data_IF_913088650215
#
_entry.id   IF_913088650215
#
_cell.length_a   1.000
_cell.length_b   1.000
_cell.length_c   1.000
_cell.angle_alpha   90.00
_cell.angle_beta   90.00
_cell.angle_gamma   90.00
#
_symmetry.space_group_name_H-M   'P 1'
#
loop_
_entity.id
_entity.type
_entity.pdbx_description
1 polymer ?
#
# COMPACT_ATOMS: atom_id res chain seq x y z
N UNK A 1 3.77 -6.92 7.66
CA UNK A 1 3.95 -7.35 5.69
C UNK A 1 5.20 -7.63 5.72
N UNK A 2 6.59 -7.30 6.35
CA UNK A 2 7.36 -8.47 6.22
C UNK A 2 7.37 -9.84 6.22
N UNK A 3 6.47 -10.58 6.90
CA UNK A 3 6.13 -12.07 6.93
C UNK A 3 5.67 -12.48 5.60
N UNK A 4 4.92 -11.64 4.91
CA UNK A 4 4.03 -12.61 3.88
C UNK A 4 5.34 -12.88 3.00
N UNK A 5 4.77 -14.27 2.48
CA UNK A 5 5.83 -14.82 1.25
C UNK A 5 5.54 -14.21 -0.10
N UNK A 6 7.07 -13.71 -0.55
CA UNK A 6 7.03 -12.74 -1.73
C UNK A 6 6.31 -12.56 -2.89
N UNK A 7 5.74 -13.82 -3.11
CA UNK A 7 5.08 -14.23 -4.06
C UNK A 7 3.33 -14.02 -3.77
N UNK A 8 3.01 -13.60 -2.57
CA UNK A 8 1.94 -12.81 -1.98
C UNK A 8 1.86 -11.57 -2.42
N UNK A 9 3.25 -10.66 -2.27
CA UNK A 9 3.00 -9.70 -1.74
C UNK A 9 3.16 -8.83 -3.12
N UNK A 10 4.25 -9.55 -4.20
CA UNK A 10 3.33 -9.94 -6.17
C UNK A 10 2.04 -9.63 -6.22
N UNK A 11 1.18 -10.69 -5.46
CA UNK A 11 -0.03 -10.40 -6.62
C UNK A 11 -0.61 -9.43 -6.04
N UNK A 12 -0.49 -8.97 -4.72
CA UNK A 12 -0.75 -7.29 -3.96
C UNK A 12 -0.12 -6.45 -4.62
N UNK A 13 0.91 -6.34 -5.06
CA UNK A 13 1.40 -5.50 -6.55
C UNK A 13 0.31 -5.40 -7.54
N UNK A 14 0.51 -6.51 -8.14
CA UNK A 14 -0.56 -6.57 -9.65
C UNK A 14 -1.93 -6.63 -9.27
N UNK A 15 -2.34 -6.76 -8.11
CA UNK A 15 -3.96 -5.80 -7.93
C UNK A 15 -3.71 -4.17 -8.38
N UNK A 16 -2.95 -3.48 -7.71
CA UNK A 16 -2.83 -1.87 -8.58
C UNK A 16 -2.53 -2.38 -10.08
N UNK A 17 -2.42 -3.03 -11.14
CA UNK A 17 -2.19 -3.22 -12.38
C UNK A 17 -3.73 -3.81 -13.49
N UNK A 18 -4.74 -3.71 -12.32
CA UNK A 18 -6.07 -3.64 -12.89
C UNK A 18 -5.93 -5.30 -12.87
N UNK A 19 -5.74 -6.27 -12.37
CA UNK A 19 -5.89 -7.71 -12.62
C UNK A 19 -6.70 -7.69 -10.90
N UNK A 20 -8.27 -8.11 -11.54
CA UNK A 20 -9.17 -8.39 -9.98
C UNK A 20 -9.43 -9.53 -9.59
N UNK A 21 -8.91 -10.31 -10.57
CA UNK A 21 -8.57 -11.95 -10.07
C UNK A 21 -7.36 -11.81 -9.13
N UNK A 22 -6.47 -11.43 -8.70
CA UNK A 22 -5.53 -11.21 -7.95
C UNK A 22 -5.94 -10.64 -6.66
N UNK A 23 -6.59 -9.93 -6.62
CA UNK A 23 -7.81 -9.20 -5.57
C UNK A 23 -8.86 -9.97 -4.91
N UNK A 24 -9.39 -10.69 -5.97
CA UNK A 24 -10.37 -11.85 -5.02
C UNK A 24 -9.33 -13.27 -4.74
N UNK A 25 -8.66 -13.40 -5.44
CA UNK A 25 -7.86 -14.61 -4.86
C UNK A 25 -7.03 -14.24 -3.53
N UNK A 26 -6.98 -12.62 -3.45
CA UNK A 26 -6.42 -12.74 -2.03
C UNK A 26 -7.67 -12.50 -0.91
N UNK A 27 -8.61 -12.19 -0.87
CA UNK A 27 -9.67 -12.01 -0.27
C UNK A 27 -10.12 -13.16 0.10
N UNK A 28 -10.14 -14.17 -0.68
CA UNK A 28 -10.82 -16.02 -0.65
C UNK A 28 -9.21 -17.03 -0.07
N UNK A 29 -8.21 -16.48 -0.27
CA UNK A 29 -7.05 -17.42 0.25
C UNK A 29 -6.40 -17.00 1.27
N UNK A 30 -7.02 -16.76 2.29
CA UNK A 30 -6.33 -16.23 3.85
C UNK A 30 -5.34 -14.81 3.89
N UNK A 31 -5.34 -13.99 2.83
CA UNK A 31 -4.76 -12.98 2.86
C UNK A 31 -5.56 -11.50 2.60
N UNK A 32 -7.18 -11.48 3.54
CA UNK A 32 -8.01 -10.22 3.06
C UNK A 32 -7.53 -8.98 3.28
N UNK A 33 -6.41 -9.09 4.22
CA UNK A 33 -6.19 -7.89 4.80
C UNK A 33 -5.21 -6.69 3.56
N UNK A 34 -5.20 -7.77 2.95
CA UNK A 34 -4.13 -7.27 1.81
C UNK A 34 -5.06 -6.40 0.51
N UNK A 35 -5.89 -7.82 0.44
CA UNK A 35 -6.75 -7.09 -0.40
C UNK A 35 -7.69 -6.04 0.31
N UNK A 36 -7.99 -5.53 0.97
CA UNK A 36 -8.96 -5.01 1.21
C UNK A 36 -7.74 -3.51 1.64
N UNK A 37 -6.18 -3.62 2.11
CA UNK A 37 -5.54 -2.62 2.13
C UNK A 37 -5.79 -2.07 0.68
N UNK A 38 -5.52 -2.58 -0.58
CA UNK A 38 -5.70 -2.82 -1.65
C UNK A 38 -6.73 -1.98 -2.13
N UNK A 39 -7.89 -2.44 -1.75
CA UNK A 39 -9.06 -1.60 -1.80
C UNK A 39 -8.96 -0.35 -1.11
N UNK A 40 -8.48 -0.38 0.36
CA UNK A 40 -8.37 0.95 0.60
C UNK A 40 -7.42 1.94 0.06
N UNK A 41 -6.45 1.49 -0.35
CA UNK A 41 -5.62 2.66 -1.36
C UNK A 41 -5.89 3.01 -2.48
N UNK A 42 -7.00 2.40 -3.42
CA UNK A 42 -7.42 2.87 -3.90
C UNK A 42 -9.22 3.43 -3.69
N UNK A 43 -9.47 4.03 -2.24
CA UNK A 43 -10.35 5.11 -2.03
C UNK A 43 -11.48 4.32 -1.36
N UNK A 44 -11.46 3.03 -0.83
CA UNK A 44 -13.08 2.06 -0.02
C UNK A 44 -12.73 2.55 0.82
N UNK A 45 -13.68 3.35 1.25
CA UNK A 45 -13.93 3.94 2.83
C UNK A 45 -13.95 2.60 3.82
N UNK A 46 -14.93 1.51 3.34
CA UNK A 46 -15.78 0.40 3.96
C UNK A 46 -14.40 -0.70 4.11
N UNK A 47 -13.30 -0.78 3.49
CA UNK A 47 -11.88 -1.27 3.41
C UNK A 47 -11.30 -0.95 4.74
N UNK A 48 -11.16 0.56 4.63
CA UNK A 48 -10.32 1.29 5.71
C UNK A 48 -10.80 1.25 7.56
N UNK A 49 -12.30 1.24 7.29
CA UNK A 49 -13.12 0.36 8.44
C UNK A 49 -13.50 -0.91 8.76
N UNK A 50 -12.92 -1.33 7.59
CA UNK A 50 -13.17 -3.45 8.52
C UNK A 50 -11.10 -3.22 8.59
N UNK A 51 -10.39 -2.38 8.06
CA UNK A 51 -8.66 -3.11 8.80
C UNK A 51 -8.67 -2.46 10.20
N UNK A 52 -9.28 -1.14 10.41
CA UNK A 52 -9.57 -0.80 11.99
C UNK A 52 -10.17 -1.53 12.56
N UNK A 53 -11.26 -2.21 12.43
CA UNK A 53 -12.24 -2.92 13.26
C UNK A 53 -11.56 -4.35 13.63
N UNK A 54 -10.10 -4.87 12.86
CA UNK A 54 -10.61 -6.08 12.67
C UNK A 54 -8.93 -6.29 13.37
N UNK A 55 -8.29 -5.51 13.51
CA UNK A 55 -7.09 -5.96 14.10
C UNK A 55 -5.25 -5.32 13.20
N UNK A 56 -5.98 -5.21 12.04
CA UNK A 56 -5.30 -4.41 10.88
C UNK A 56 -4.66 -2.47 11.03
N UNK A 57 -4.66 -2.20 12.60
CA UNK A 57 -4.84 -0.23 11.94
C UNK A 57 -3.61 -0.23 11.85
N UNK A 58 -2.37 -1.07 11.54
CA UNK A 58 -0.83 -0.70 11.05
C UNK A 58 -1.09 -0.25 9.13
N UNK A 59 -2.53 -1.33 8.69
CA UNK A 59 -2.60 -1.38 7.24
C UNK A 59 -3.31 0.08 7.01
N UNK A 60 -4.36 0.45 8.18
CA UNK A 60 -5.03 1.59 7.75
C UNK A 60 -4.50 2.91 7.94
N UNK A 61 -3.47 2.64 8.81
CA UNK A 61 -1.77 3.96 8.98
C UNK A 61 -1.23 4.11 7.43
N UNK A 62 -0.97 2.85 7.22
CA UNK A 62 0.07 2.81 6.04
C UNK A 62 -1.04 3.59 5.15
N UNK A 63 -2.41 3.02 4.69
CA UNK A 63 -2.92 4.29 3.57
C UNK A 63 -3.09 5.03 3.99
N UNK A 64 -3.53 5.62 4.73
CA UNK A 64 -3.04 7.51 5.61
C UNK A 64 -2.23 8.25 5.26
N UNK A 65 -0.90 7.48 6.01
CA UNK A 65 0.39 7.69 5.45
C UNK A 65 1.05 8.03 4.22
N UNK A 66 0.44 6.98 3.21
CA UNK A 66 0.53 7.46 1.75
C UNK A 66 -0.07 8.12 1.43
N UNK A 67 -1.34 8.72 1.94
CA UNK A 67 -2.23 9.74 1.44
C UNK A 67 -1.69 11.19 2.42
N UNK A 68 -0.17 11.16 3.09
CA UNK A 68 0.68 12.50 3.54
C UNK A 68 -0.49 12.35 4.56
N UNK A 69 -1.05 12.01 5.56
CA UNK A 69 -1.69 12.50 6.92
C UNK A 69 -0.22 12.12 8.10
N UNK A 70 0.12 13.26 8.42
CA UNK A 70 1.20 13.10 9.14
C UNK A 70 0.98 12.39 10.86
N UNK A 71 -0.02 12.25 10.96
CA UNK A 71 -0.41 12.03 12.01
C UNK A 71 -0.23 10.39 11.89
N UNK A 72 -1.00 9.50 10.76
CA UNK A 72 -0.61 8.03 10.61
C UNK A 72 0.65 7.87 10.15
N UNK A 73 1.56 8.76 9.77
CA UNK A 73 3.22 8.80 9.37
C UNK A 73 3.75 8.69 11.01
N UNK A 74 3.50 9.48 11.76
CA UNK A 74 3.75 9.19 13.50
C UNK A 74 3.41 7.99 13.99
N UNK A 75 2.44 7.86 13.97
CA UNK A 75 1.41 6.77 14.14
C UNK A 75 2.66 5.29 14.58
N UNK A 76 2.43 5.07 12.75
CA UNK A 76 3.44 4.05 12.37
C UNK A 76 4.67 4.15 13.34
N UNK A 77 5.35 4.89 12.74
CA UNK A 77 6.68 5.16 14.15
C UNK A 77 6.81 5.02 15.10
N UNK A 78 5.78 5.58 15.73
CA UNK A 78 5.66 5.09 17.77
C UNK A 78 5.38 4.23 18.00
N UNK A 79 4.43 3.23 16.82
CA UNK A 79 3.97 2.15 17.68
C UNK A 79 5.46 0.96 16.67
N UNK A 80 6.75 1.43 16.23
CA UNK A 80 7.37 0.37 15.83
C UNK A 80 7.77 -0.10 13.87
N UNK A 81 6.89 0.53 13.52
CA UNK A 81 6.38 0.01 11.77
C UNK A 81 6.81 0.66 11.21
N UNK A 82 8.21 0.42 11.59
CA UNK A 82 9.18 1.64 10.56
C UNK A 82 9.43 1.30 9.23
N UNK A 83 9.06 -0.13 8.74
CA UNK A 83 9.24 -0.72 7.45
C UNK A 83 8.05 0.19 6.88
N UNK A 84 6.74 0.20 7.25
CA UNK A 84 5.93 0.47 7.19
C UNK A 84 5.75 1.94 6.58
N UNK A 85 6.24 2.83 7.58
CA UNK A 85 6.81 4.04 7.21
C UNK A 85 7.47 4.40 6.45
N UNK A 86 8.78 3.95 5.91
CA UNK A 86 9.52 3.68 5.06
C UNK A 86 9.35 3.55 3.57
N UNK A 87 7.86 2.63 3.74
CA UNK A 87 7.31 1.94 2.52
C UNK A 87 6.25 3.22 2.25
N UNK A 88 5.52 4.03 2.99
CA UNK A 88 4.66 5.07 2.59
C UNK A 88 5.57 6.26 2.33
N UNK A 89 6.64 6.30 2.89
CA UNK A 89 7.49 7.16 2.25
C UNK A 89 8.41 6.83 0.44
N UNK A 90 8.58 5.77 0.19
CA UNK A 90 8.76 5.06 -0.86
C UNK A 90 7.64 6.10 -1.79
N UNK A 91 6.41 5.51 -1.42
CA UNK A 91 5.11 5.55 -1.95
C UNK A 91 5.35 6.79 -2.72
N UNK A 92 5.62 8.02 -2.04
CA UNK A 92 5.60 9.21 -1.75
C UNK A 92 6.60 9.95 -2.58
N UNK A 93 7.55 8.58 -3.43
CA UNK A 93 8.68 8.76 -4.03
C UNK A 93 10.07 9.86 -2.97
N UNK A 94 9.84 9.29 -1.85
CA UNK A 94 11.01 9.60 -1.35
C UNK A 94 12.38 8.75 -1.51
N UNK A 95 13.30 9.49 -2.15
CA UNK A 95 14.65 8.76 -2.76
C UNK A 95 14.92 8.27 -1.86
N UNK A 96 15.54 8.70 -0.54
CA UNK A 96 15.87 8.19 0.57
C UNK A 96 15.52 6.84 0.90
N UNK A 97 14.55 6.90 1.32
CA UNK A 97 13.50 5.24 1.51
C UNK A 97 13.46 4.64 0.85
N UNK A 98 13.41 4.71 -0.76
CA UNK A 98 13.78 3.52 -1.09
C UNK A 98 15.25 3.12 -1.30
N UNK A 99 16.02 4.32 -1.39
CA UNK A 99 17.62 3.65 -1.10
C UNK A 99 17.84 2.89 0.54
N UNK A 100 16.99 3.23 1.21
CA UNK A 100 17.11 2.48 2.87
C UNK A 100 16.16 1.01 2.36
N UNK A 101 14.80 1.11 2.11
CA UNK A 101 14.44 -0.11 1.90
C UNK A 101 15.73 -0.92 0.79
N UNK A 102 16.54 -0.87 0.04
CA UNK A 102 16.91 -1.67 -0.81
C UNK A 102 18.22 -1.70 0.35
N UNK A 103 19.41 -1.03 1.35
CA UNK A 103 20.11 -1.40 1.75
C UNK A 103 19.12 -2.39 3.11
N UNK A 104 18.05 -2.31 3.56
CA UNK A 104 17.58 -3.80 4.05
C UNK A 104 17.66 -4.79 3.21
N UNK A 105 17.35 -4.99 1.90
CA UNK A 105 17.31 -6.18 1.24
C UNK A 105 15.57 -6.13 1.26
N UNK A 106 14.94 -5.49 1.47
CA UNK A 106 13.31 -5.25 1.27
C UNK A 106 12.76 -4.61 -0.35
N UNK A 107 13.57 -5.46 -1.36
CA UNK A 107 13.26 -4.47 -3.05
C UNK A 107 11.52 -5.03 -3.32
N UNK A 108 11.17 -5.53 -2.46
CA UNK A 108 9.72 -6.20 -2.87
C UNK A 108 8.87 -4.42 -2.50
N UNK A 109 9.84 -3.82 -1.24
CA UNK A 109 8.73 -2.64 -1.32
C UNK A 109 9.14 -2.04 -2.05
N UNK A 110 10.27 -1.41 -2.62
CA UNK A 110 10.47 -0.80 -3.95
C UNK A 110 9.44 -1.40 -4.83
N UNK A 111 9.51 -2.20 -5.03
CA UNK A 111 8.84 -2.98 -6.55
C UNK A 111 7.00 -2.86 -5.96
N UNK A 112 6.33 -2.86 -4.95
CA UNK A 112 4.93 -2.52 -4.52
C UNK A 112 4.70 -1.06 -4.60
N UNK A 113 6.04 -0.01 -4.37
CA UNK A 113 5.66 1.01 -4.13
C UNK A 113 5.84 1.97 -5.72
N UNK A 114 6.43 1.14 -6.76
CA UNK A 114 6.17 1.29 -8.43
C UNK A 114 5.03 1.47 -8.43
N UNK A 115 4.35 0.05 -8.16
CA UNK A 115 3.03 -0.07 -8.44
C UNK A 115 2.42 0.65 -8.17
N UNK A 116 1.73 1.13 -6.79
CA UNK A 116 0.86 2.12 -6.37
C UNK A 116 1.47 3.77 -6.94
N UNK A 117 2.61 3.61 -7.27
CA UNK A 117 3.04 5.26 -7.64
C UNK A 117 2.24 5.37 -9.53
N UNK A 118 2.36 4.10 -9.57
CA UNK A 118 1.90 3.86 -11.24
C UNK A 118 0.41 4.04 -11.71
N UNK A 119 -0.14 2.89 -10.28
CA UNK A 119 -1.77 3.62 -10.57
C UNK A 119 -2.25 4.69 -9.97
N UNK A 120 -1.24 5.59 -9.00
CA UNK A 120 -2.05 7.02 -8.86
C UNK A 120 -1.58 7.91 -9.95
N UNK A 121 -0.68 7.44 -10.34
CA UNK A 121 -0.29 8.78 -11.59
C UNK A 121 -1.33 8.87 -13.01
N UNK A 122 -1.76 7.41 -12.79
CA UNK A 122 -2.88 7.10 -14.15
C UNK A 122 -3.97 7.96 -13.74
N UNK A 123 -4.63 7.52 -12.34
CA UNK A 123 -5.97 8.05 -11.89
C UNK A 123 -5.89 9.61 -12.21
N UNK A 124 -4.74 10.87 -11.64
CA UNK A 124 -4.94 11.78 -12.17
C UNK A 124 -4.91 12.50 -13.23
N UNK A 125 -4.28 11.35 -13.95
CA UNK A 125 -4.19 11.58 -15.99
C UNK A 125 -5.67 11.48 -16.20
N UNK A 126 -6.51 10.37 -15.64
CA UNK A 126 -7.60 9.75 -15.95
C UNK A 126 -9.09 10.96 -15.64
N UNK A 127 -8.78 11.53 -14.24
CA UNK A 127 -9.51 12.77 -14.19
C UNK A 127 -9.32 14.20 -14.90
N UNK A 128 -8.06 14.36 -15.77
CA UNK A 128 -7.91 15.24 -16.45
C UNK A 128 -8.33 15.09 -17.67
N UNK A 129 -9.03 14.20 -18.25
CA UNK A 129 -9.41 13.90 -19.57
C UNK A 129 -10.56 13.86 -19.29
N UNK A 130 -11.16 14.33 -18.38
CA UNK A 130 -13.18 14.38 -18.35
C UNK A 130 -13.29 15.95 -18.34
N UNK A 131 -12.62 17.17 -19.03
CA UNK A 131 -12.77 18.07 -18.84
C UNK A 131 -12.25 18.95 -20.21
N UNK A 132 -13.10 18.11 -21.24
CA UNK A 132 -13.15 18.57 -22.43
C UNK A 132 -15.09 18.91 -23.58
#
# INVERSE_FOLDING_TARGET
>A
MEEYPVKVLLAFGETFKGNPELHRWLMENGYPELGLLSSCIRGDMRAFDWLMKNGYPEFAALDSAIDNKVGAYLWLRNNDFYILAAFADACNRKMEAAAWLKEQGLEIFIHLADCINHFRDNQYFDHHKKQF
#
